data_IF_335208110143
#
_entry.id   IF_335208110143
#
_cell.length_a   1.000
_cell.length_b   1.000
_cell.length_c   1.000
_cell.angle_alpha   90.00
_cell.angle_beta   90.00
_cell.angle_gamma   90.00
#
_symmetry.space_group_name_H-M   'P 1'
#
loop_
_entity.id
_entity.type
_entity.pdbx_description
1 polymer ?
#
# COMPACT_ATOMS: atom_id res chain seq x y z
N UNK A 1 23.18 10.27 -80.31
CA UNK A 1 24.06 10.39 -78.50
C UNK A 1 23.95 10.07 -77.88
N UNK A 2 24.01 9.22 -77.31
CA UNK A 2 23.11 8.52 -76.25
C UNK A 2 23.96 8.92 -75.23
N UNK A 3 23.93 9.34 -73.95
CA UNK A 3 24.63 9.77 -72.29
C UNK A 3 24.08 8.89 -71.40
N UNK A 4 25.10 7.77 -71.16
CA UNK A 4 24.56 6.55 -69.74
C UNK A 4 24.12 7.58 -68.64
N UNK A 5 23.20 6.87 -68.28
CA UNK A 5 22.95 6.78 -66.86
C UNK A 5 24.54 6.18 -66.56
N UNK A 6 24.93 7.78 -65.36
CA UNK A 6 25.99 7.26 -64.30
C UNK A 6 25.67 6.61 -63.12
N UNK A 7 25.24 5.50 -63.09
CA UNK A 7 24.92 4.56 -61.34
C UNK A 7 26.00 5.82 -60.61
N UNK A 8 25.69 6.65 -60.00
CA UNK A 8 26.13 6.83 -58.89
C UNK A 8 26.49 5.89 -57.55
N UNK A 9 27.49 5.19 -57.27
CA UNK A 9 27.64 4.43 -56.04
C UNK A 9 27.24 4.74 -55.18
N UNK A 10 26.29 5.42 -54.19
CA UNK A 10 26.43 6.12 -53.10
C UNK A 10 26.83 5.08 -51.76
N UNK A 11 27.95 5.36 -51.59
CA UNK A 11 28.93 3.87 -50.12
C UNK A 11 27.90 4.46 -49.08
N UNK A 12 26.54 4.95 -49.10
CA UNK A 12 25.66 5.03 -47.75
C UNK A 12 24.36 3.99 -47.92
N UNK A 13 23.59 3.18 -47.48
CA UNK A 13 22.22 2.50 -48.22
C UNK A 13 21.46 3.55 -47.36
N UNK A 14 21.52 4.43 -47.20
CA UNK A 14 20.12 5.43 -46.18
C UNK A 14 19.84 6.37 -46.85
N UNK A 15 18.44 6.29 -47.33
CA UNK A 15 17.21 7.57 -48.12
C UNK A 15 18.36 8.63 -47.48
N UNK A 16 18.76 9.94 -48.27
CA UNK A 16 18.99 11.33 -48.02
C UNK A 16 17.40 12.18 -47.53
N UNK A 17 16.36 11.79 -48.25
CA UNK A 17 15.33 12.30 -47.33
C UNK A 17 14.95 11.66 -46.24
N UNK A 18 15.34 10.50 -45.86
CA UNK A 18 15.12 10.04 -44.56
C UNK A 18 16.00 10.38 -43.31
N UNK A 19 17.29 10.77 -43.50
CA UNK A 19 18.39 11.54 -43.06
C UNK A 19 18.11 12.97 -42.84
N UNK A 20 16.92 13.88 -43.93
CA UNK A 20 16.25 15.11 -43.44
C UNK A 20 15.35 14.72 -42.40
N UNK A 21 14.70 13.26 -42.68
CA UNK A 21 13.42 13.62 -41.51
C UNK A 21 13.83 13.64 -40.37
N UNK A 22 15.09 12.61 -40.25
CA UNK A 22 15.61 12.68 -38.91
C UNK A 22 16.12 13.80 -38.33
N UNK A 23 16.79 14.52 -38.90
CA UNK A 23 17.12 16.05 -38.78
C UNK A 23 15.89 16.99 -38.68
N UNK A 24 14.97 16.65 -38.96
CA UNK A 24 13.65 17.63 -38.61
C UNK A 24 12.80 16.99 -37.55
N UNK A 25 13.34 15.47 -37.23
CA UNK A 25 12.51 15.29 -36.25
C UNK A 25 10.78 14.94 -36.91
N UNK A 26 10.93 14.49 -37.72
CA UNK A 26 9.79 13.92 -38.75
C UNK A 26 9.91 12.60 -38.66
N UNK A 27 8.71 11.76 -37.99
CA UNK A 27 8.53 10.38 -38.16
C UNK A 27 8.32 9.63 -39.29
N UNK A 28 8.91 8.95 -39.99
CA UNK A 28 8.17 8.21 -40.87
C UNK A 28 7.92 6.55 -40.53
N UNK A 29 6.70 6.11 -41.36
CA UNK A 29 6.13 4.96 -41.36
C UNK A 29 7.10 4.08 -41.62
N UNK A 30 7.10 2.42 -41.80
CA UNK A 30 7.63 1.49 -42.13
C UNK A 30 7.63 1.18 -43.58
N UNK A 31 7.25 2.17 -44.28
CA UNK A 31 7.12 2.42 -45.63
C UNK A 31 7.88 3.35 -46.57
N UNK A 32 8.55 4.25 -45.43
CA UNK A 32 9.37 6.39 -45.41
C UNK A 32 8.09 6.86 -45.90
N UNK A 33 6.96 6.77 -45.50
CA UNK A 33 5.81 8.06 -45.67
C UNK A 33 6.26 8.93 -44.08
N UNK A 34 5.91 10.29 -44.34
CA UNK A 34 5.60 10.83 -43.37
C UNK A 34 4.29 10.57 -42.62
N UNK A 35 4.60 10.40 -41.41
CA UNK A 35 3.13 10.70 -40.37
C UNK A 35 3.26 11.95 -40.01
N UNK A 36 1.77 12.15 -40.63
CA UNK A 36 0.70 13.04 -39.82
C UNK A 36 1.09 13.43 -38.95
N UNK A 37 1.14 15.18 -38.35
CA UNK A 37 1.54 15.57 -37.12
C UNK A 37 0.79 14.76 -35.80
N UNK A 38 -0.75 14.05 -36.14
CA UNK A 38 -1.03 13.79 -34.95
C UNK A 38 -0.64 12.43 -34.86
N UNK A 39 -0.03 11.75 -35.90
CA UNK A 39 0.38 10.29 -35.75
C UNK A 39 1.84 10.75 -34.72
N UNK A 40 2.38 11.58 -35.20
CA UNK A 40 3.52 11.92 -34.46
C UNK A 40 3.97 12.04 -33.04
N UNK A 41 2.74 12.24 -32.16
CA UNK A 41 2.81 12.49 -31.05
C UNK A 41 2.45 11.45 -30.12
N UNK A 42 1.91 9.98 -30.88
CA UNK A 42 1.47 8.77 -30.15
C UNK A 42 2.86 8.14 -29.56
N UNK A 43 3.70 7.63 -30.42
CA UNK A 43 4.98 7.21 -30.23
C UNK A 43 5.66 7.89 -29.17
N UNK A 44 6.38 9.24 -28.79
CA UNK A 44 6.50 9.95 -27.51
C UNK A 44 6.00 9.76 -26.20
N UNK A 45 4.35 9.48 -26.19
CA UNK A 45 3.50 9.56 -25.29
C UNK A 45 3.41 8.35 -24.81
N UNK A 46 3.63 7.12 -25.89
CA UNK A 46 3.87 5.22 -25.68
C UNK A 46 5.02 5.40 -24.94
N UNK A 47 6.30 5.92 -25.39
CA UNK A 47 7.52 5.78 -24.70
C UNK A 47 7.53 5.88 -23.12
N UNK A 48 6.96 7.51 -23.12
CA UNK A 48 7.09 8.30 -21.56
C UNK A 48 5.53 7.54 -21.23
N UNK A 49 5.04 7.00 -20.87
CA UNK A 49 4.18 6.21 -20.45
C UNK A 49 4.62 4.95 -20.13
N UNK A 50 4.99 4.02 -20.53
CA UNK A 50 6.36 2.71 -20.39
C UNK A 50 7.79 2.71 -19.80
N UNK A 51 7.83 3.90 -19.71
CA UNK A 51 9.20 4.23 -18.82
C UNK A 51 8.70 4.55 -17.19
N UNK A 52 7.29 5.10 -17.33
CA UNK A 52 6.69 5.83 -15.88
C UNK A 52 6.01 4.68 -15.17
N UNK A 53 5.20 3.58 -15.73
CA UNK A 53 4.32 2.45 -15.70
C UNK A 53 6.06 1.80 -14.38
N UNK A 54 7.10 1.33 -15.27
CA UNK A 54 7.45 0.50 -14.24
C UNK A 54 8.05 0.83 -12.62
N UNK A 55 8.08 2.55 -12.94
CA UNK A 55 8.53 3.05 -11.90
C UNK A 55 7.82 2.67 -10.31
N UNK A 56 5.96 2.18 -10.65
CA UNK A 56 5.20 2.18 -9.54
C UNK A 56 4.97 0.70 -9.69
N UNK A 57 4.19 0.50 -7.96
CA UNK A 57 4.15 -0.87 -8.02
C UNK A 57 2.60 -0.91 -8.23
N UNK A 58 2.23 -2.26 -8.58
CA UNK A 58 0.83 -2.55 -9.21
C UNK A 58 -0.59 -1.88 -8.40
N UNK A 59 0.30 -2.78 -7.01
CA UNK A 59 -1.00 -2.20 -5.93
C UNK A 59 -1.01 -0.23 -5.90
N UNK A 60 0.45 0.04 -5.99
CA UNK A 60 -0.19 1.82 -5.91
C UNK A 60 -1.05 2.44 -7.03
N UNK A 61 -0.67 1.37 -8.54
CA UNK A 61 -1.28 2.24 -9.31
C UNK A 61 -2.82 1.41 -9.48
N UNK A 62 -3.28 0.65 -8.48
CA UNK A 62 -4.98 0.23 -7.96
C UNK A 62 -5.16 0.80 -7.27
N UNK A 63 -4.30 1.11 -5.98
CA UNK A 63 -5.08 1.51 -4.86
C UNK A 63 -4.57 2.78 -4.86
N UNK A 64 -6.12 3.70 -5.47
CA UNK A 64 -5.63 5.46 -4.69
C UNK A 64 -5.72 5.32 -3.16
N UNK A 65 -4.19 5.41 -2.50
CA UNK A 65 -4.30 6.03 -1.07
C UNK A 65 -5.08 7.65 -1.20
N UNK A 66 -5.44 8.02 -0.13
CA UNK A 66 -5.91 9.45 0.10
C UNK A 66 -5.03 10.39 0.18
N UNK A 67 -6.18 11.16 -1.10
CA UNK A 67 -5.18 12.23 -1.54
C UNK A 67 -3.89 12.42 -2.57
N UNK A 68 -3.54 11.46 -3.11
CA UNK A 68 -2.55 11.06 -3.54
C UNK A 68 -2.96 9.81 -5.02
N UNK A 69 -3.26 9.96 -6.37
CA UNK A 69 -3.32 9.24 -7.09
C UNK A 69 -2.33 8.94 -8.33
N UNK A 70 -1.13 7.79 -7.99
CA UNK A 70 -0.03 7.74 -8.63
C UNK A 70 -0.61 8.10 -10.07
N UNK A 71 -1.64 7.62 -10.47
CA UNK A 71 -2.00 8.18 -12.22
C UNK A 71 -1.91 9.42 -12.20
N UNK A 72 -2.36 10.13 -11.38
CA UNK A 72 -2.42 11.75 -11.50
C UNK A 72 -1.16 12.14 -11.79
N UNK A 73 -0.27 11.95 -10.96
CA UNK A 73 1.47 12.64 -11.16
C UNK A 73 2.06 11.47 -12.45
N UNK A 74 1.65 10.40 -12.53
CA UNK A 74 1.93 9.82 -14.01
C UNK A 74 1.12 11.07 -15.27
N UNK A 75 0.34 10.93 -15.33
CA UNK A 75 -0.34 11.89 -16.48
C UNK A 75 0.04 13.19 -16.38
N UNK A 76 0.73 14.22 -15.00
CA UNK A 76 1.12 15.44 -14.98
C UNK A 76 2.91 14.99 -15.48
N UNK A 77 3.17 14.01 -15.33
CA UNK A 77 4.46 14.07 -15.64
C UNK A 77 5.06 13.72 -17.29
N UNK A 78 4.01 12.98 -17.95
CA UNK A 78 3.65 12.72 -19.39
C UNK A 78 3.08 14.34 -19.91
N UNK A 79 2.65 14.63 -19.47
CA UNK A 79 1.90 16.08 -20.00
C UNK A 79 3.18 16.90 -19.83
N UNK A 80 4.03 17.07 -19.07
CA UNK A 80 5.41 17.86 -18.75
C UNK A 80 6.06 17.42 -20.15
N UNK A 81 6.08 16.50 -20.40
CA UNK A 81 7.66 15.98 -21.10
C UNK A 81 6.73 16.00 -22.79
N UNK A 82 5.68 15.93 -22.70
CA UNK A 82 5.16 16.12 -24.26
C UNK A 82 5.19 17.68 -24.72
N UNK A 83 4.27 18.25 -23.54
CA UNK A 83 4.58 20.34 -23.02
C UNK A 83 6.18 20.58 -23.85
N UNK A 84 7.07 19.84 -23.33
CA UNK A 84 8.67 20.53 -23.66
C UNK A 84 8.94 19.77 -24.62
N UNK A 85 8.33 18.93 -25.20
CA UNK A 85 8.90 18.26 -26.96
C UNK A 85 8.16 18.99 -27.84
N UNK A 86 6.90 19.24 -27.63
CA UNK A 86 5.96 19.57 -28.71
C UNK A 86 5.46 21.12 -28.85
N UNK A 87 5.61 21.90 -27.63
CA UNK A 87 5.36 23.55 -27.62
C UNK A 87 6.06 24.19 -28.52
N UNK A 88 7.58 23.67 -28.92
CA UNK A 88 8.49 24.35 -29.83
C UNK A 88 8.02 24.41 -30.97
N UNK A 89 7.46 23.20 -30.95
CA UNK A 89 7.19 22.57 -32.51
C UNK A 89 5.54 23.43 -32.97
N UNK A 90 4.87 24.11 -32.09
CA UNK A 90 3.58 24.77 -32.57
C UNK A 90 2.29 23.87 -31.84
N UNK A 91 2.69 22.77 -31.28
CA UNK A 91 1.82 21.74 -31.12
C UNK A 91 1.65 22.46 -29.68
N UNK A 92 -0.12 22.71 -29.06
CA UNK A 92 -0.46 22.91 -27.51
C UNK A 92 -1.26 21.63 -27.17
N UNK A 93 -0.69 20.88 -26.15
CA UNK A 93 -1.40 19.92 -25.95
C UNK A 93 -2.64 20.45 -24.38
N UNK A 94 -3.44 20.23 -24.71
CA UNK A 94 -4.69 20.26 -23.77
C UNK A 94 -4.56 19.74 -22.63
N UNK A 95 -4.93 17.96 -22.84
CA UNK A 95 -4.68 17.11 -21.72
C UNK A 95 -4.35 16.15 -22.25
N UNK A 96 -4.03 14.94 -21.19
CA UNK A 96 -3.70 13.74 -21.28
C UNK A 96 -4.39 12.79 -20.57
N UNK A 97 -4.83 11.57 -21.01
CA UNK A 97 -5.64 10.78 -20.43
C UNK A 97 -4.85 9.41 -20.72
N UNK A 98 -4.98 8.33 -19.27
CA UNK A 98 -4.58 7.04 -19.16
C UNK A 98 -5.81 6.59 -19.73
N UNK A 99 -6.17 5.61 -20.46
CA UNK A 99 -6.80 4.57 -20.44
C UNK A 99 -7.25 3.53 -19.15
N UNK A 100 -8.34 2.62 -19.58
CA UNK A 100 -8.10 1.75 -18.60
C UNK A 100 -7.22 0.44 -18.31
N UNK A 101 -6.79 0.59 -17.58
CA UNK A 101 -5.34 -0.57 -17.35
C UNK A 101 -6.11 -1.66 -17.54
N UNK A 102 -5.54 -2.89 -18.49
CA UNK A 102 -6.11 -4.35 -18.53
C UNK A 102 -5.00 -5.04 -18.52
N UNK A 103 -5.35 -5.89 -17.14
CA UNK A 103 -4.41 -7.21 -16.74
C UNK A 103 -4.85 -8.65 -17.36
N UNK A 104 -3.54 -9.23 -17.55
CA UNK A 104 -4.40 -10.75 -17.29
C UNK A 104 -4.68 -11.48 -16.27
N UNK A 105 -5.76 -11.90 -16.21
CA UNK A 105 -6.48 -13.35 -15.49
C UNK A 105 -5.25 -13.88 -14.20
N UNK A 106 -4.07 -14.37 -14.89
CA UNK A 106 -3.18 -14.16 -14.11
C UNK A 106 -2.37 -13.32 -12.91
N UNK A 107 -2.74 -12.07 -12.99
CA UNK A 107 -1.93 -11.07 -13.02
C UNK A 107 -3.28 -10.67 -11.49
N UNK A 108 -4.21 -10.39 -12.04
CA UNK A 108 -5.37 -9.75 -11.52
C UNK A 108 -5.76 -11.04 -10.09
N UNK A 109 -5.85 -12.68 -10.78
CA UNK A 109 -5.38 -13.33 -9.24
C UNK A 109 -4.62 -13.39 -8.39
N UNK A 110 -3.47 -13.22 -8.30
CA UNK A 110 -2.13 -12.58 -8.14
C UNK A 110 -2.32 -11.50 -6.52
N UNK A 111 -3.09 -10.79 -7.36
CA UNK A 111 -3.17 -9.41 -6.50
C UNK A 111 -4.18 -9.69 -5.71
N UNK A 112 -5.30 -10.29 -5.98
CA UNK A 112 -6.32 -10.54 -5.32
C UNK A 112 -5.87 -11.41 -4.19
N UNK A 113 -4.96 -12.33 -4.84
CA UNK A 113 -4.27 -13.55 -3.19
C UNK A 113 -3.35 -12.77 -2.46
N UNK A 114 -2.81 -11.41 -2.78
CA UNK A 114 -1.58 -10.68 -1.92
C UNK A 114 -2.32 -9.76 -1.22
N UNK A 115 -3.23 -9.10 -1.66
CA UNK A 115 -4.95 -8.43 -0.95
C UNK A 115 -5.24 -9.22 0.51
N UNK A 116 -5.95 -10.21 0.04
CA UNK A 116 -6.39 -11.20 0.78
C UNK A 116 -5.36 -11.60 1.70
N UNK A 117 -3.98 -12.10 1.63
CA UNK A 117 -2.99 -11.99 2.69
C UNK A 117 -2.46 -11.08 3.55
N UNK A 118 -2.33 -9.99 3.07
CA UNK A 118 -2.08 -8.40 3.71
C UNK A 118 -3.90 -8.62 5.21
N UNK A 119 -4.96 -8.62 4.54
CA UNK A 119 -6.26 -8.05 4.93
C UNK A 119 -5.75 -9.70 6.42
N UNK A 120 -5.86 -11.01 6.28
CA UNK A 120 -5.65 -11.52 7.05
C UNK A 120 -4.46 -11.42 8.10
N UNK A 121 -3.05 -10.95 7.52
CA UNK A 121 -2.38 -10.41 8.60
C UNK A 121 -2.55 -9.55 9.27
N UNK A 122 -3.31 -8.31 8.90
CA UNK A 122 -3.89 -7.30 9.83
C UNK A 122 -4.70 -7.59 10.66
N UNK A 123 -6.11 -8.86 10.56
CA UNK A 123 -6.61 -9.36 11.38
C UNK A 123 -6.13 -10.21 12.33
N UNK A 124 -5.65 -11.12 11.91
CA UNK A 124 -4.36 -11.56 13.44
C UNK A 124 -3.63 -10.75 14.27
N UNK A 125 -3.12 -9.60 13.37
CA UNK A 125 -2.22 -8.56 14.22
C UNK A 125 -3.41 -7.86 15.28
N UNK A 126 -4.06 -7.44 14.96
CA UNK A 126 -5.39 -7.08 15.29
C UNK A 126 -5.72 -7.85 16.90
N UNK A 127 -6.22 -8.97 16.39
CA UNK A 127 -6.81 -10.28 17.31
C UNK A 127 -5.86 -10.23 18.10
N UNK A 128 -4.68 -10.92 18.15
CA UNK A 128 -3.40 -11.17 19.14
C UNK A 128 -3.28 -10.08 20.16
N UNK A 129 -3.76 -8.68 19.64
CA UNK A 129 -3.05 -7.46 20.58
C UNK A 129 -4.42 -7.27 21.43
N UNK A 130 -5.57 -7.87 20.65
CA UNK A 130 -6.95 -7.30 21.91
C UNK A 130 -6.91 -8.80 22.80
N UNK A 131 -6.02 -9.88 22.44
CA UNK A 131 -6.39 -11.43 22.90
C UNK A 131 -5.37 -11.09 24.79
N UNK A 132 -3.77 -10.28 23.81
CA UNK A 132 -2.95 -10.12 24.80
C UNK A 132 -3.68 -8.82 25.95
N UNK A 133 -4.39 -7.83 25.54
CA UNK A 133 -4.93 -7.31 25.98
C UNK A 133 -5.88 -7.65 27.57
N UNK A 134 -6.71 -8.02 26.80
CA UNK A 134 -7.56 -9.21 27.94
C UNK A 134 -7.21 -10.09 28.69
N UNK A 135 -6.01 -10.55 28.48
CA UNK A 135 -5.22 -11.12 29.33
C UNK A 135 -4.48 -10.73 30.16
N UNK A 136 -3.79 -9.35 30.12
CA UNK A 136 -3.19 -8.38 30.84
C UNK A 136 -4.03 -7.83 31.61
N UNK A 137 -5.89 -7.36 31.48
CA UNK A 137 -6.71 -6.56 32.13
C UNK A 137 -7.01 -7.95 33.38
N UNK A 138 -6.98 -9.26 33.18
CA UNK A 138 -7.58 -10.56 33.78
C UNK A 138 -6.40 -10.33 34.65
N UNK A 139 -5.17 -10.85 34.38
CA UNK A 139 -3.92 -10.47 35.30
C UNK A 139 -4.13 -9.46 36.31
N UNK A 140 -4.03 -7.59 36.00
CA UNK A 140 -4.08 -6.95 36.67
C UNK A 140 -5.38 -7.09 37.68
N UNK A 141 -6.73 -7.30 37.15
CA UNK A 141 -7.63 -6.97 38.39
C UNK A 141 -7.55 -8.56 38.86
N UNK A 142 -6.89 -9.52 38.84
CA UNK A 142 -6.43 -10.40 39.57
C UNK A 142 -5.20 -9.80 40.88
N UNK A 143 -4.54 -9.87 40.78
CA UNK A 143 -3.60 -9.23 41.38
C UNK A 143 -3.91 -7.99 42.57
N UNK A 144 -5.03 -7.20 41.78
CA UNK A 144 -5.42 -6.54 43.11
C UNK A 144 -6.70 -7.05 43.43
N UNK A 145 -6.86 -7.94 43.12
CA UNK A 145 -7.80 -8.78 44.34
C UNK A 145 -7.22 -9.37 45.41
N UNK A 146 -6.05 -9.79 45.08
CA UNK A 146 -4.93 -10.26 46.11
C UNK A 146 -4.34 -9.54 46.73
N UNK A 147 -4.27 -8.29 46.34
CA UNK A 147 -3.87 -6.80 47.18
C UNK A 147 -5.16 -7.00 48.16
N UNK A 148 -6.35 -6.95 47.93
CA UNK A 148 -6.87 -6.66 48.65
C UNK A 148 -7.55 -7.35 49.51
N UNK A 149 -7.19 -8.64 49.39
CA UNK A 149 -7.63 -9.22 50.12
C UNK A 149 -6.11 -9.65 51.78
N UNK A 150 -5.16 -9.29 50.94
CA UNK A 150 -3.97 -9.45 52.10
C UNK A 150 -4.13 -8.31 52.96
N UNK A 151 -4.80 -6.63 52.21
CA UNK A 151 -4.94 -6.06 53.04
C UNK A 151 -5.91 -5.80 54.14
N UNK A 152 -7.11 -6.87 53.60
CA UNK A 152 -8.24 -7.11 54.99
C UNK A 152 -7.83 -7.89 56.03
N UNK A 153 -6.68 -9.42 55.15
CA UNK A 153 -6.52 -9.46 56.27
C UNK A 153 -5.44 -9.24 57.99
N UNK A 154 -4.35 -8.20 56.99
CA UNK A 154 -3.50 -7.44 58.22
C UNK A 154 -4.40 -6.98 58.56
N UNK A 155 -5.89 -6.01 58.42
CA UNK A 155 -6.56 -5.12 58.79
C UNK A 155 -7.07 -5.88 60.18
N UNK A 156 -7.50 -6.76 59.63
CA UNK A 156 -8.04 -7.63 60.67
C UNK A 156 -7.44 -8.60 61.86
N UNK A 157 -6.33 -8.81 61.53
CA UNK A 157 -5.20 -8.81 62.20
C UNK A 157 -5.19 -7.76 63.65
N UNK A 158 -4.67 -6.75 63.00
CA UNK A 158 -4.67 -5.14 63.62
C UNK A 158 -5.75 -5.08 64.84
N UNK A 159 -7.18 -4.91 63.91
CA UNK A 159 -8.11 -4.76 64.98
C UNK A 159 -8.15 -6.01 65.75
N UNK A 160 -7.76 -7.21 65.88
CA UNK A 160 -8.04 -8.52 66.99
C UNK A 160 -6.56 -8.34 68.26
N UNK A 161 -5.82 -7.55 67.48
CA UNK A 161 -4.88 -7.32 68.25
C UNK A 161 -5.07 -6.12 69.38
N UNK A 162 -5.75 -5.30 69.26
CA UNK A 162 -6.40 -4.20 70.27
C UNK A 162 -7.56 -4.98 70.84
N UNK A 163 -8.78 -6.26 70.72
CA UNK A 163 -9.09 -6.79 71.29
C UNK A 163 -8.79 -8.10 71.95
N UNK A 164 -8.18 -8.19 72.97
CA UNK A 164 -7.82 -9.62 73.62
C UNK A 164 -9.04 -10.22 73.67
N UNK A 165 -9.03 -11.49 73.09
CA UNK A 165 -10.20 -12.44 73.09
C UNK A 165 -10.66 -13.09 72.18
N UNK A 166 -10.36 -13.12 70.85
CA UNK A 166 -10.96 -14.28 69.46
C UNK A 166 -10.16 -14.87 69.32
N UNK A 167 -10.03 -16.15 68.73
CA UNK A 167 -9.18 -17.16 68.53
C UNK A 167 -8.91 -16.96 67.12
N UNK A 168 -7.68 -16.25 66.54
CA UNK A 168 -7.09 -15.61 65.17
C UNK A 168 -7.33 -16.92 64.07
N UNK A 169 -7.30 -17.87 64.51
CA UNK A 169 -7.71 -19.44 63.54
C UNK A 169 -8.92 -19.42 62.83
N UNK A 170 -9.85 -19.08 63.67
CA UNK A 170 -11.59 -19.39 63.33
C UNK A 170 -11.92 -18.21 62.11
N UNK A 171 -11.42 -16.84 62.26
CA UNK A 171 -11.77 -15.98 61.43
C UNK A 171 -11.30 -15.92 60.19
N UNK A 172 -9.47 -16.10 60.14
CA UNK A 172 -8.71 -16.32 58.77
C UNK A 172 -9.43 -17.57 58.23
N UNK A 173 -10.36 -18.81 58.81
CA UNK A 173 -11.14 -19.45 57.97
C UNK A 173 -12.09 -19.19 57.40
N UNK A 174 -13.20 -18.06 58.37
CA UNK A 174 -14.10 -17.89 58.16
C UNK A 174 -14.03 -16.29 56.49
N UNK A 175 -12.71 -15.80 56.53
CA UNK A 175 -12.37 -15.58 55.48
C UNK A 175 -11.95 -15.95 54.17
N UNK A 176 -11.35 -17.18 54.64
CA UNK A 176 -10.79 -17.56 53.57
C UNK A 176 -11.77 -18.42 52.58
N UNK A 177 -12.84 -19.10 53.81
CA UNK A 177 -14.20 -19.17 52.97
C UNK A 177 -14.87 -17.87 52.19
N UNK A 178 -15.30 -16.97 52.90
CA UNK A 178 -15.66 -15.69 51.58
C UNK A 178 -15.04 -15.63 50.65
N UNK A 179 -13.89 -15.75 51.00
CA UNK A 179 -12.81 -14.79 49.31
C UNK A 179 -13.04 -16.07 48.53
N UNK A 180 -13.09 -17.45 48.66
CA UNK A 180 -13.11 -18.42 48.09
C UNK A 180 -15.04 -18.43 47.70
N UNK A 181 -15.82 -18.38 48.22
CA UNK A 181 -17.07 -17.95 47.56
C UNK A 181 -17.39 -16.91 46.71
N UNK A 182 -16.69 -15.52 47.03
CA UNK A 182 -16.94 -15.06 45.89
C UNK A 182 -15.64 -15.18 44.73
N UNK A 183 -14.46 -15.33 44.68
CA UNK A 183 -13.93 -16.16 43.42
C UNK A 183 -14.56 -16.85 42.68
N UNK A 184 -15.42 -18.16 43.11
CA UNK A 184 -16.33 -19.22 42.54
C UNK A 184 -17.35 -17.85 41.92
N UNK A 185 -18.21 -17.15 42.57
CA UNK A 185 -19.17 -17.04 42.28
C UNK A 185 -18.82 -15.70 40.71
N UNK A 186 -17.50 -14.97 41.15
CA UNK A 186 -17.03 -13.62 39.94
C UNK A 186 -16.51 -14.82 39.01
N UNK A 187 -16.65 -16.41 38.98
CA UNK A 187 -16.02 -17.13 37.68
C UNK A 187 -17.24 -18.03 36.93
N UNK A 188 -18.76 -17.98 37.91
CA UNK A 188 -19.89 -18.63 37.62
C UNK A 188 -20.74 -17.34 36.25
N UNK A 189 -19.74 -16.45 36.20
CA UNK A 189 -21.25 -15.16 35.30
C UNK A 189 -20.37 -15.10 34.15
N UNK A 190 -20.73 -16.66 33.08
CA UNK A 190 -20.28 -16.90 31.95
C UNK A 190 -21.75 -17.04 31.24
#
# INVERSE_FOLDING_TARGET
MRREAAEDDWLYPFDPEAIFHVSYDDAVDEKGHLLTWTRQLTPPAAVALANEIPQHSLDELTRAEEGASPLEAIKQTIMRDLQRRFVPKGIEIIAVGIGELTFPDGVRNQQFRTWQADWLRKIQTTQASGDAEVVRRVKRARARAQIEIVESIINNIDLMRREDGVELSQVIMLRMIEALEDAVSAGSVQ
#
